data_IF_922543836809
#
_entry.id   IF_922543836809
#
_cell.length_a   1.000
_cell.length_b   1.000
_cell.length_c   1.000
_cell.angle_alpha   90.00
_cell.angle_beta   90.00
_cell.angle_gamma   90.00
#
_symmetry.space_group_name_H-M   'P 1'
#
loop_
_entity.id
_entity.type
_entity.pdbx_description
1 polymer ?
#
# COMPACT_ATOMS: atom_id res chain seq x y z
N UNK A 1 23.61 38.24 13.48
CA UNK A 1 23.18 37.91 12.41
C UNK A 1 22.20 36.31 12.12
N UNK A 2 20.97 36.57 11.86
CA UNK A 2 20.17 35.04 11.74
C UNK A 2 20.57 34.30 10.93
N UNK A 3 20.74 32.83 11.09
CA UNK A 3 20.71 31.83 10.27
C UNK A 3 19.36 31.52 9.29
N UNK A 4 19.50 31.42 7.72
CA UNK A 4 18.45 30.92 6.97
C UNK A 4 18.64 29.75 7.13
N UNK A 5 17.69 29.18 8.37
CA UNK A 5 17.31 27.57 7.83
C UNK A 5 15.56 27.81 7.64
N UNK A 6 15.69 28.02 6.14
CA UNK A 6 14.28 27.97 5.35
C UNK A 6 14.85 27.41 3.84
N UNK A 7 14.90 26.08 4.16
CA UNK A 7 15.46 25.03 2.99
C UNK A 7 14.39 24.46 2.66
N UNK A 8 13.10 23.68 1.73
CA UNK A 8 12.83 23.22 1.06
C UNK A 8 12.66 21.42 1.58
N UNK A 9 11.18 21.36 1.82
CA UNK A 9 11.18 19.49 1.53
C UNK A 9 10.92 19.42 0.00
N UNK A 10 12.16 18.73 -0.19
CA UNK A 10 13.09 18.42 -1.46
C UNK A 10 11.92 16.94 -1.37
N UNK A 11 10.97 16.68 -2.37
CA UNK A 11 9.89 15.96 -2.94
C UNK A 11 11.09 15.01 -3.83
N UNK A 12 12.06 14.56 -3.42
CA UNK A 12 12.57 13.72 -4.29
C UNK A 12 11.83 12.23 -5.00
N UNK A 13 11.67 12.49 -6.32
CA UNK A 13 11.13 11.34 -7.03
C UNK A 13 12.25 10.76 -6.68
N UNK A 14 12.16 9.15 -5.83
CA UNK A 14 12.63 8.50 -5.65
C UNK A 14 13.10 7.25 -6.60
N UNK A 15 13.92 7.82 -7.88
CA UNK A 15 14.71 7.20 -8.47
C UNK A 15 15.27 5.94 -7.63
N UNK A 16 14.74 4.41 -8.42
CA UNK A 16 15.18 3.56 -8.31
C UNK A 16 16.48 3.36 -8.77
N UNK A 17 17.48 2.85 -7.98
CA UNK A 17 18.96 3.08 -8.15
C UNK A 17 18.71 1.75 -9.55
N UNK A 18 19.46 1.76 -10.88
CA UNK A 18 19.46 1.38 -12.23
C UNK A 18 19.56 0.02 -12.00
N UNK A 19 20.42 -1.04 -11.26
CA UNK A 19 20.44 -2.16 -11.10
C UNK A 19 19.20 -3.08 -10.34
N UNK A 20 17.88 -2.11 -10.08
CA UNK A 20 16.99 -3.11 -9.72
C UNK A 20 15.85 -3.19 -10.96
N UNK A 21 15.62 -4.49 -11.41
CA UNK A 21 15.46 -5.28 -12.33
C UNK A 21 13.82 -5.07 -12.50
N UNK A 22 12.75 -4.36 -12.98
CA UNK A 22 11.27 -4.41 -12.96
C UNK A 22 11.02 -5.91 -13.16
N UNK A 23 10.44 -6.95 -12.42
CA UNK A 23 9.85 -8.27 -13.33
C UNK A 23 8.89 -8.24 -12.94
N UNK A 24 7.86 -8.72 -14.37
CA UNK A 24 6.90 -8.69 -15.07
C UNK A 24 6.08 -9.88 -15.14
N UNK A 25 5.02 -10.15 -14.72
CA UNK A 25 4.19 -11.41 -15.08
C UNK A 25 4.39 -12.20 -16.55
N UNK A 26 4.64 -13.85 -16.64
CA UNK A 26 4.75 -13.49 -18.29
C UNK A 26 3.39 -13.48 -19.19
N UNK A 27 2.47 -13.38 -18.43
CA UNK A 27 0.68 -13.44 -18.91
C UNK A 27 0.76 -12.35 -19.40
N UNK A 28 0.37 -12.05 -18.59
CA UNK A 28 -0.36 -10.38 -18.80
C UNK A 28 0.38 -9.36 -19.02
N UNK A 29 1.98 -9.25 -18.74
CA UNK A 29 2.88 -8.17 -18.36
C UNK A 29 2.80 -7.30 -17.50
N UNK A 30 1.70 -7.45 -16.42
CA UNK A 30 1.64 -6.72 -14.75
C UNK A 30 3.15 -6.86 -14.63
N UNK A 31 3.45 -5.81 -13.53
CA UNK A 31 4.16 -5.80 -13.00
C UNK A 31 4.23 -6.30 -11.34
N UNK A 32 4.96 -6.97 -10.93
CA UNK A 32 4.45 -7.66 -9.91
C UNK A 32 5.43 -7.31 -9.02
N UNK A 33 6.54 -6.80 -9.22
CA UNK A 33 7.68 -6.21 -8.21
C UNK A 33 9.24 -5.80 -8.97
N UNK A 34 9.90 -6.00 -7.87
CA UNK A 34 11.50 -5.85 -8.60
C UNK A 34 12.68 -6.82 -8.06
N UNK A 35 13.37 -6.89 -8.67
CA UNK A 35 14.75 -7.95 -8.32
C UNK A 35 15.40 -7.16 -8.24
N UNK A 36 16.06 -6.92 -7.11
CA UNK A 36 17.32 -6.53 -6.85
C UNK A 36 18.67 -7.42 -6.32
N UNK A 37 19.72 -6.72 -7.29
CA UNK A 37 21.23 -7.53 -6.92
C UNK A 37 21.40 -7.40 -5.85
N UNK A 38 22.61 -9.02 -4.87
CA UNK A 38 22.53 -8.73 -3.38
C UNK A 38 23.71 -9.51 -3.55
N UNK A 39 25.20 -9.30 -4.50
CA UNK A 39 26.39 -10.04 -4.83
C UNK A 39 25.68 -10.82 -6.01
N UNK A 40 26.43 -12.33 -5.81
CA UNK A 40 25.90 -13.18 -6.50
C UNK A 40 24.68 -13.36 -6.71
N UNK A 41 24.18 -13.19 -5.88
CA UNK A 41 22.59 -13.61 -5.36
C UNK A 41 21.15 -12.12 -5.72
N UNK A 42 20.04 -12.99 -5.19
CA UNK A 42 18.99 -11.72 -5.93
C UNK A 42 17.95 -11.29 -4.47
N UNK A 43 17.21 -10.42 -4.48
CA UNK A 43 16.28 -9.98 -3.29
C UNK A 43 15.23 -9.94 -4.12
N UNK A 44 14.05 -10.57 -3.83
CA UNK A 44 12.51 -10.07 -4.47
C UNK A 44 12.27 -8.89 -3.75
N UNK A 45 11.76 -7.73 -3.80
CA UNK A 45 11.46 -6.35 -3.56
C UNK A 45 9.70 -6.41 -4.14
N UNK A 46 8.89 -6.81 -3.19
CA UNK A 46 7.28 -6.31 -3.73
C UNK A 46 7.24 -5.02 -4.35
N UNK A 47 5.73 -5.03 -4.98
CA UNK A 47 5.18 -3.49 -5.53
C UNK A 47 5.67 -2.25 -4.45
N UNK A 48 5.00 -2.91 -2.99
CA UNK A 48 5.49 -1.86 -2.17
C UNK A 48 6.91 -1.65 -1.48
N UNK A 49 7.70 -2.33 -2.44
CA UNK A 49 9.25 -2.00 -1.66
C UNK A 49 9.86 -1.96 -0.51
N UNK A 50 8.98 -3.80 -0.23
CA UNK A 50 9.29 -4.15 1.08
C UNK A 50 10.14 -5.80 0.17
N UNK A 51 11.20 -6.10 1.10
CA UNK A 51 11.78 -7.11 0.53
C UNK A 51 11.26 -8.54 1.13
N UNK A 52 10.80 -9.36 -0.13
CA UNK A 52 10.33 -10.33 0.31
C UNK A 52 10.65 -11.98 0.68
N UNK A 53 11.92 -11.89 0.02
CA UNK A 53 13.62 -12.75 0.51
C UNK A 53 14.87 -12.77 1.00
N UNK A 54 15.16 -13.07 1.63
CA UNK A 54 16.29 -13.27 1.94
C UNK A 54 17.30 -12.76 0.46
N UNK A 55 18.56 -13.20 0.31
CA UNK A 55 19.37 -13.05 -1.28
C UNK A 55 18.97 -14.54 -1.62
N UNK A 56 18.58 -14.77 -2.82
CA UNK A 56 18.04 -16.08 -3.04
C UNK A 56 18.46 -16.02 -4.55
N UNK A 57 18.67 -17.40 -5.45
CA UNK A 57 18.75 -17.27 -6.77
C UNK A 57 17.52 -16.70 -7.43
N UNK A 58 17.80 -16.49 -8.60
CA UNK A 58 16.61 -15.81 -9.77
C UNK A 58 15.20 -16.36 -9.77
N UNK A 59 15.32 -17.75 -9.29
CA UNK A 59 14.18 -18.40 -10.07
C UNK A 59 13.02 -18.34 -8.66
N UNK A 60 13.76 -18.41 -7.93
CA UNK A 60 13.63 -18.03 -6.29
C UNK A 60 12.55 -17.02 -5.77
N UNK A 61 13.31 -15.71 -6.48
CA UNK A 61 13.10 -14.45 -6.47
C UNK A 61 11.70 -14.25 -7.34
N UNK A 62 11.93 -14.92 -8.38
CA UNK A 62 10.53 -14.66 -9.51
C UNK A 62 9.17 -15.01 -8.67
N UNK A 63 9.31 -16.32 -8.33
CA UNK A 63 8.21 -17.21 -7.37
C UNK A 63 7.76 -17.05 -6.63
N UNK A 64 8.84 -15.61 -5.53
CA UNK A 64 8.41 -14.87 -4.78
C UNK A 64 7.22 -14.02 -4.89
N UNK A 65 7.70 -13.02 -5.95
CA UNK A 65 7.25 -11.93 -6.67
C UNK A 65 5.80 -12.97 -7.40
N UNK A 66 6.10 -13.55 -8.02
CA UNK A 66 4.17 -13.88 -8.14
C UNK A 66 3.51 -14.64 -7.43
N UNK A 67 3.81 -15.41 -6.45
CA UNK A 67 2.86 -15.57 -5.41
C UNK A 67 2.68 -14.69 -4.54
N UNK A 68 2.74 -13.63 -4.46
CA UNK A 68 2.84 -12.30 -3.25
C UNK A 68 1.62 -11.29 -4.26
N UNK A 69 1.68 -10.94 -5.36
CA UNK A 69 1.78 -10.13 -6.51
C UNK A 69 0.14 -10.95 -6.38
N UNK A 70 -0.38 -12.22 -6.80
CA UNK A 70 -1.66 -12.76 -6.81
C UNK A 70 -2.32 -12.66 -5.55
N UNK A 71 -1.60 -12.57 -4.27
CA UNK A 71 -2.53 -12.49 -3.01
C UNK A 71 -2.66 -11.17 -2.98
N UNK A 72 -2.04 -10.06 -3.27
CA UNK A 72 -2.06 -8.78 -3.20
C UNK A 72 -3.53 -8.10 -4.04
N UNK A 73 -3.49 -8.57 -5.43
CA UNK A 73 -4.68 -8.60 -5.69
C UNK A 73 -5.94 -8.84 -5.22
N UNK A 74 -5.82 -10.07 -5.03
CA UNK A 74 -7.73 -10.79 -4.62
C UNK A 74 -7.65 -10.53 -2.97
N UNK A 75 -6.66 -9.61 -1.95
CA UNK A 75 -7.25 -9.62 -0.72
C UNK A 75 -7.23 -7.88 -0.42
N UNK A 76 -8.10 -7.79 0.84
CA UNK A 76 -8.04 -6.32 0.82
C UNK A 76 -7.39 -5.44 1.85
N UNK A 77 -7.35 -4.69 1.78
CA UNK A 77 -6.51 -4.17 2.39
C UNK A 77 -7.16 -2.91 3.62
N UNK A 78 -5.96 -2.71 4.31
CA UNK A 78 -6.57 -1.79 5.92
C UNK A 78 -5.26 -0.73 5.92
N UNK A 79 -5.82 0.70 5.38
CA UNK A 79 -4.90 1.76 6.51
C UNK A 79 -5.10 2.14 7.47
N UNK A 80 -4.43 1.83 8.56
CA UNK A 80 -4.28 2.39 9.67
C UNK A 80 -4.23 4.36 9.79
N UNK A 81 -5.12 4.79 10.61
CA UNK A 81 -5.02 6.10 10.40
C UNK A 81 -4.84 6.60 11.84
N UNK A 82 -4.09 7.66 11.86
CA UNK A 82 -3.77 8.11 13.56
C UNK A 82 -4.88 8.79 14.10
N UNK A 83 -5.47 7.76 15.33
CA UNK A 83 -7.11 8.66 15.53
C UNK A 83 -8.18 8.27 15.06
N UNK A 84 -8.21 7.26 14.50
CA UNK A 84 -9.48 6.94 13.90
C UNK A 84 -9.81 5.37 13.43
N UNK A 85 -10.24 4.72 13.11
CA UNK A 85 -10.80 3.53 12.95
C UNK A 85 -10.01 3.06 11.55
N UNK A 86 -9.30 1.80 11.19
CA UNK A 86 -8.84 1.71 10.01
C UNK A 86 -9.92 1.38 8.93
N UNK A 87 -9.19 2.16 7.34
CA UNK A 87 -10.12 2.16 6.18
C UNK A 87 -9.65 0.75 5.43
N UNK A 88 -10.39 0.36 4.96
CA UNK A 88 -10.71 -0.39 4.02
C UNK A 88 -10.43 -0.33 2.41
N UNK A 89 -9.10 -0.05 1.98
CA UNK A 89 -8.99 0.50 0.66
C UNK A 89 -8.51 -0.76 -0.19
N UNK A 90 -8.35 -0.04 -1.59
CA UNK A 90 -7.71 -1.05 -2.57
C UNK A 90 -6.43 -0.32 -3.57
N UNK A 91 -5.37 -0.48 -3.79
CA UNK A 91 -4.67 -0.31 -4.03
C UNK A 91 -4.65 -0.20 -5.81
N UNK A 92 -4.16 1.09 -6.17
CA UNK A 92 -4.80 1.62 -7.46
C UNK A 92 -4.12 2.14 -8.34
N UNK A 93 -2.70 2.37 -7.53
CA UNK A 93 -1.50 2.76 -8.66
C UNK A 93 -0.41 2.43 -7.48
N UNK A 94 1.05 1.52 -8.00
CA UNK A 94 2.14 1.56 -6.99
C UNK A 94 3.00 2.11 -7.73
N UNK A 95 3.69 2.52 -7.47
CA UNK A 95 4.93 3.37 -8.12
C UNK A 95 6.19 3.48 -7.35
N UNK A 96 7.67 3.60 -7.52
CA UNK A 96 8.32 3.94 -6.33
C UNK A 96 8.40 5.18 -6.04
N UNK A 97 7.84 6.29 -6.86
CA UNK A 97 7.73 7.46 -6.51
C UNK A 97 6.16 7.90 -5.47
N UNK A 98 5.03 6.78 -5.77
CA UNK A 98 4.30 6.86 -4.79
C UNK A 98 3.25 5.83 -4.69
N UNK A 99 2.70 5.36 -3.82
CA UNK A 99 1.40 3.97 -3.19
C UNK A 99 0.54 5.18 -3.34
N UNK A 100 -0.79 4.78 -3.90
CA UNK A 100 -1.84 5.18 -4.03
C UNK A 100 -3.04 4.42 -3.89
N UNK A 101 -4.07 4.50 -3.00
CA UNK A 101 -4.79 3.73 -2.24
C UNK A 101 -6.31 4.83 -2.47
N UNK A 102 -7.22 3.96 -2.77
CA UNK A 102 -8.63 4.40 -2.71
C UNK A 102 -9.55 3.57 -1.38
N UNK A 103 -10.34 4.14 -1.22
CA UNK A 103 -11.54 3.59 -0.07
C UNK A 103 -12.17 2.76 -1.13
N UNK A 104 -12.12 1.13 -0.46
CA UNK A 104 -13.46 0.51 -1.26
C UNK A 104 -14.71 0.62 -0.31
N UNK A 105 -15.34 0.88 -1.85
CA UNK A 105 -16.64 1.15 -1.37
C UNK A 105 -17.76 0.17 -2.27
N UNK A 106 -17.15 -1.24 -2.14
CA UNK A 106 -17.68 -2.50 -2.70
C UNK A 106 -18.30 -2.25 -4.09
N UNK A 107 -18.31 -1.75 -4.88
CA UNK A 107 -18.24 -1.75 -6.32
C UNK A 107 -19.42 -0.48 -6.32
N UNK A 108 -20.09 -0.23 -5.38
CA UNK A 108 -21.17 1.35 -5.62
C UNK A 108 -20.39 2.72 -6.54
N UNK A 109 -20.92 2.82 -7.68
CA UNK A 109 -20.77 3.48 -8.93
C UNK A 109 -21.05 4.77 -8.52
N UNK A 110 -21.82 5.55 -7.73
CA UNK A 110 -21.94 6.86 -7.32
C UNK A 110 -20.86 6.86 -5.97
N UNK A 111 -20.32 5.91 -5.68
CA UNK A 111 -19.67 6.92 -3.99
C UNK A 111 -18.51 7.78 -4.06
N UNK A 112 -18.44 8.34 -2.97
CA UNK A 112 -17.36 9.25 -2.62
C UNK A 112 -15.86 8.56 -2.38
N UNK A 113 -15.31 8.06 -3.70
CA UNK A 113 -13.64 7.41 -2.89
C UNK A 113 -12.86 8.33 -2.76
N UNK A 114 -12.49 8.05 -1.86
CA UNK A 114 -10.89 9.28 -1.00
C UNK A 114 -9.84 8.26 -1.17
N UNK A 115 -9.07 9.23 -1.90
CA UNK A 115 -7.57 8.78 -2.61
C UNK A 115 -6.81 8.99 -1.49
N UNK A 116 -5.96 8.11 -1.09
CA UNK A 116 -5.03 8.53 -0.17
C UNK A 116 -3.36 8.23 -0.87
N UNK A 117 -2.32 9.57 -0.99
CA UNK A 117 -1.00 9.33 -1.35
C UNK A 117 -0.23 8.41 0.04
N UNK A 118 0.45 7.49 -0.47
CA UNK A 118 1.49 7.08 0.81
C UNK A 118 2.42 7.15 0.04
N UNK A 119 3.66 6.90 0.84
CA UNK A 119 5.47 7.29 0.42
C UNK A 119 5.46 5.51 0.13
N UNK A 120 6.55 6.01 -0.78
CA UNK A 120 7.25 4.50 -1.51
C UNK A 120 8.67 4.15 -0.89
N UNK A 121 9.06 2.97 -0.18
CA UNK A 121 7.77 2.13 -0.01
C UNK A 121 6.94 2.07 1.20
N UNK A 122 6.28 1.51 0.88
CA UNK A 122 4.71 1.56 1.64
C UNK A 122 4.94 2.00 3.35
N UNK A 123 4.59 2.56 3.96
CA UNK A 123 4.17 2.50 5.32
C UNK A 123 3.96 1.53 6.13
N UNK A 124 4.15 1.28 7.12
CA UNK A 124 3.48 -0.35 7.82
C UNK A 124 1.94 -0.13 8.49
N UNK A 125 1.39 1.32 8.24
CA UNK A 125 0.01 1.40 7.90
C UNK A 125 -0.89 0.79 7.19
N UNK A 126 -0.05 0.49 6.28
CA UNK A 126 -0.75 -0.03 4.63
C UNK A 126 -0.74 -1.57 5.14
N UNK A 127 -1.45 -2.64 5.05
CA UNK A 127 -1.46 -3.87 5.92
C UNK A 127 -2.53 -4.68 4.89
N UNK A 128 -2.30 -5.77 5.11
CA UNK A 128 -3.18 -6.93 4.76
C UNK A 128 -4.35 -6.83 5.54
N UNK A 129 -5.50 -7.08 5.15
CA UNK A 129 -7.13 -7.39 5.77
C UNK A 129 -6.70 -8.03 7.09
N UNK A 130 -6.13 -8.50 8.10
CA UNK A 130 -7.02 -9.28 9.19
C UNK A 130 -8.19 -10.16 9.46
N UNK A 131 -8.54 -10.96 10.20
CA UNK A 131 -9.78 -11.43 9.97
C UNK A 131 -10.52 -10.65 11.57
N UNK A 132 -9.60 -10.36 12.22
CA UNK A 132 -10.18 -9.31 13.11
C UNK A 132 -10.68 -7.77 12.84
N UNK A 133 -10.44 -7.24 11.33
CA UNK A 133 -10.34 -6.46 11.38
C UNK A 133 -11.82 -5.68 10.92
N UNK A 134 -12.19 -4.31 11.51
CA UNK A 134 -13.94 -4.45 11.01
C UNK A 134 -14.17 -4.18 9.57
N UNK A 135 -15.56 -4.29 9.26
CA UNK A 135 -15.90 -4.15 7.84
C UNK A 135 -15.88 -2.76 7.38
N UNK A 136 -14.76 -2.06 6.59
CA UNK A 136 -14.81 -0.76 5.95
C UNK A 136 -15.88 -0.22 5.35
N UNK A 137 -17.05 -0.52 6.37
CA UNK A 137 -18.32 0.42 6.02
C UNK A 137 -18.21 1.52 6.73
N UNK A 138 -17.33 2.12 7.81
CA UNK A 138 -17.51 2.94 8.67
C UNK A 138 -16.64 3.57 8.32
N UNK A 139 -17.12 4.63 7.01
CA UNK A 139 -17.10 6.13 6.93
C UNK A 139 -17.39 6.61 8.72
N UNK A 140 -16.46 7.30 9.44
CA UNK A 140 -16.96 8.52 10.57
C UNK A 140 -18.01 9.26 10.33
N UNK A 141 -18.90 8.92 10.97
CA UNK A 141 -20.46 9.97 10.19
C UNK A 141 -21.75 9.06 11.42
N UNK A 142 -21.78 8.69 12.04
CA UNK A 142 -22.55 8.21 12.64
C UNK A 142 -22.60 8.17 14.56
N UNK A 143 -22.25 9.39 15.14
CA UNK A 143 -22.44 9.67 16.41
C UNK A 143 -24.03 9.17 16.84
N UNK A 144 -24.79 7.89 17.06
CA UNK A 144 -25.64 7.37 17.61
C UNK A 144 -25.98 8.47 18.41
N UNK A 145 -26.58 9.33 18.64
CA UNK A 145 -26.65 10.19 19.93
C UNK A 145 -28.34 10.50 20.41
N UNK A 146 -28.49 9.23 20.87
CA UNK A 146 -30.31 9.36 21.18
C UNK A 146 -30.56 8.49 22.30
N UNK A 147 -29.47 9.32 23.22
CA UNK A 147 -30.83 9.28 24.87
C UNK A 147 -31.18 10.97 24.97
N UNK A 148 -32.58 10.98 25.45
CA UNK A 148 -33.87 10.38 25.95
C UNK A 148 -34.85 10.70 25.73
N UNK A 149 -35.80 10.41 27.11
CA UNK A 149 -37.23 9.51 27.20
C UNK A 149 -38.45 9.77 26.58
N UNK A 150 -38.84 8.55 27.12
CA UNK A 150 -40.32 8.81 26.59
C UNK A 150 -41.35 8.69 28.02
N UNK A 151 -42.01 9.57 28.49
CA UNK A 151 -43.01 9.54 29.62
C UNK A 151 -44.08 8.98 29.17
N UNK A 152 -45.26 8.11 29.93
CA UNK A 152 -46.20 7.90 30.00
C UNK A 152 -46.57 7.80 31.48
#
# INVERSE_FOLDING_TARGET
MPSPDGGLVASVARMLPTEWIEHRRPGDREIVGWIRPAGDDWVAVSLLGHDLTEPVDWLAAEEALDATSLAWLADAWMLERTGGAPLRVRMVEVTPDRVVVQTDDFGAIDAQVERYVLPWPAPSRLRLRRSDDPDGRVLAGVTVGGTSPQPD
#
